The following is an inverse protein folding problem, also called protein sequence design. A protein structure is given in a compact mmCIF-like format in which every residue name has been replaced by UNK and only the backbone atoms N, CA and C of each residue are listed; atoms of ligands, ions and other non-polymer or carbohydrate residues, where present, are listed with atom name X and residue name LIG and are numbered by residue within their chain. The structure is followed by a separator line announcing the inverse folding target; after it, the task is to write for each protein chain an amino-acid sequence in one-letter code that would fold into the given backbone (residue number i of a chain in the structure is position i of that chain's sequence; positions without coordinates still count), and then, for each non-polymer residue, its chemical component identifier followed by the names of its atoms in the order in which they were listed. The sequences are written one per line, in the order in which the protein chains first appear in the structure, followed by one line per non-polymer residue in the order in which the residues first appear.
data_IF_148638600849
#
_entry.id   IF_148638600849
#
_cell.length_a   1.000
_cell.length_b   1.000
_cell.length_c   1.000
_cell.angle_alpha   90.00
_cell.angle_beta   90.00
_cell.angle_gamma   90.00
#
_symmetry.space_group_name_H-M   'P 1'
#
loop_
_entity.id
_entity.type
_entity.pdbx_description
1 polymer ?
#
# COMPACT_ATOMS: atom_id res chain seq x y z
N UNK A 1 -39.46 -27.50 -36.46
CA UNK A 1 -39.82 -27.08 -35.70
C UNK A 1 -38.18 -26.98 -35.19
N UNK A 2 -37.61 -26.06 -35.38
CA UNK A 2 -35.72 -25.96 -35.37
C UNK A 2 -34.97 -25.47 -34.08
N UNK A 3 -34.88 -26.52 -32.79
CA UNK A 3 -34.47 -25.88 -31.56
C UNK A 3 -32.96 -25.95 -32.43
N UNK A 4 -32.39 -25.37 -32.65
CA UNK A 4 -30.76 -25.09 -33.04
C UNK A 4 -30.40 -23.70 -33.17
N UNK A 5 -29.57 -23.68 -32.30
CA UNK A 5 -28.44 -22.60 -32.23
C UNK A 5 -28.61 -21.12 -32.08
N UNK A 6 -29.21 -21.20 -30.11
CA UNK A 6 -29.14 -19.86 -29.37
C UNK A 6 -28.55 -20.16 -28.10
N UNK A 7 -27.80 -21.13 -28.26
CA UNK A 7 -27.10 -21.63 -26.46
C UNK A 7 -25.42 -20.95 -26.43
N UNK A 8 -25.42 -20.04 -27.56
CA UNK A 8 -23.62 -19.69 -27.48
C UNK A 8 -23.49 -18.09 -27.49
N UNK A 9 -24.50 -16.98 -27.29
CA UNK A 9 -23.96 -15.29 -26.79
C UNK A 9 -23.88 -15.67 -25.60
N UNK A 10 -24.61 -16.44 -24.54
CA UNK A 10 -24.69 -16.12 -23.42
C UNK A 10 -23.59 -16.09 -22.58
N UNK A 11 -22.42 -16.96 -23.18
CA UNK A 11 -21.76 -17.38 -22.12
C UNK A 11 -20.18 -16.15 -22.43
N UNK A 12 -20.11 -15.52 -23.28
CA UNK A 12 -19.35 -14.15 -23.99
C UNK A 12 -19.72 -13.12 -23.31
N UNK A 13 -20.24 -13.06 -22.06
CA UNK A 13 -20.80 -11.56 -21.74
C UNK A 13 -20.54 -11.49 -20.03
N UNK A 14 -19.57 -12.55 -19.48
CA UNK A 14 -19.24 -12.92 -18.35
C UNK A 14 -17.57 -12.16 -17.86
N UNK A 15 -17.30 -12.37 -18.96
CA UNK A 15 -15.62 -11.35 -19.17
C UNK A 15 -15.72 -10.10 -18.83
N UNK A 16 -16.44 -9.62 -17.51
CA UNK A 16 -16.45 -8.90 -17.14
C UNK A 16 -15.04 -9.11 -15.90
N UNK A 17 -14.03 -8.48 -15.99
CA UNK A 17 -12.45 -8.70 -15.21
C UNK A 17 -13.15 -7.66 -14.30
N UNK A 18 -13.05 -8.20 -13.31
CA UNK A 18 -13.48 -7.59 -11.84
C UNK A 18 -12.08 -7.41 -11.53
N UNK A 19 -11.77 -5.75 -11.62
CA UNK A 19 -10.76 -5.32 -10.95
C UNK A 19 -10.83 -5.62 -9.09
N UNK A 20 -10.49 -6.68 -9.17
CA UNK A 20 -10.49 -7.33 -7.77
C UNK A 20 -8.73 -6.71 -6.80
N UNK A 21 -7.90 -6.20 -7.86
CA UNK A 21 -7.04 -5.85 -7.47
C UNK A 21 -6.56 -4.19 -6.97
N UNK A 22 -6.39 -3.27 -6.30
CA UNK A 22 -6.10 -2.17 -6.37
C UNK A 22 -4.71 -1.71 -6.77
N UNK A 23 -4.83 -0.75 -7.72
CA UNK A 23 -3.88 -0.83 -8.58
C UNK A 23 -4.06 1.14 -9.01
N UNK A 24 -3.15 1.77 -8.30
CA UNK A 24 -3.03 3.76 -8.63
C UNK A 24 -1.44 3.63 -8.58
N UNK A 25 -0.92 4.26 -10.21
CA UNK A 25 0.27 4.94 -10.52
C UNK A 25 0.38 5.98 -10.30
N UNK A 26 -1.10 6.94 -9.67
CA UNK A 26 -0.80 8.11 -10.02
C UNK A 26 -0.99 8.99 -11.27
N UNK A 27 -0.95 8.51 -12.23
CA UNK A 27 -0.29 8.95 -13.47
C UNK A 27 -1.40 9.92 -13.84
N UNK A 28 -2.44 9.69 -13.80
CA UNK A 28 -3.34 10.76 -13.98
C UNK A 28 -4.11 11.64 -13.30
N UNK A 29 -3.06 12.27 -12.32
CA UNK A 29 -3.32 13.21 -11.30
C UNK A 29 -4.14 13.40 -10.40
N UNK A 30 -5.16 12.15 -10.38
CA UNK A 30 -5.74 12.01 -9.38
C UNK A 30 -6.01 10.64 -8.43
N UNK A 31 -6.51 10.64 -7.28
CA UNK A 31 -6.48 9.90 -6.25
C UNK A 31 -7.38 9.63 -5.44
N UNK A 32 -9.11 10.29 -5.92
CA UNK A 32 -10.03 10.64 -5.82
C UNK A 32 -10.61 9.60 -6.42
N UNK A 33 -10.90 9.34 -7.63
CA UNK A 33 -11.25 8.18 -8.03
C UNK A 33 -10.44 7.44 -8.76
N UNK A 34 -11.09 5.47 -8.69
CA UNK A 34 -10.67 4.76 -9.65
C UNK A 34 -9.12 4.24 -9.49
N UNK A 35 -8.68 3.78 -8.48
CA UNK A 35 -8.84 4.09 -7.24
C UNK A 35 -9.29 5.25 -6.10
N UNK A 36 -10.59 5.56 -5.05
CA UNK A 36 -11.05 6.59 -4.13
C UNK A 36 -9.81 6.14 -2.95
N UNK A 37 -8.60 7.47 -2.49
CA UNK A 37 -8.28 7.28 -1.59
C UNK A 37 -8.91 8.03 -0.51
N UNK A 38 -9.24 8.16 0.62
CA UNK A 38 -10.00 8.60 1.70
C UNK A 38 -9.18 8.63 2.81
N UNK A 39 -8.89 9.90 4.03
CA UNK A 39 -8.46 10.23 4.71
C UNK A 39 -8.26 12.20 4.72
N UNK A 40 -7.03 12.66 4.80
CA UNK A 40 -6.36 13.53 4.73
C UNK A 40 -6.08 14.23 3.66
N UNK A 41 -7.15 14.16 2.61
CA UNK A 41 -7.32 14.23 0.75
C UNK A 41 -6.50 15.67 0.91
N UNK A 42 -6.80 16.74 1.88
CA UNK A 42 -6.56 17.99 1.88
C UNK A 42 -4.94 18.20 2.15
N UNK A 43 -3.66 17.43 2.49
CA UNK A 43 -3.02 17.10 2.93
C UNK A 43 -2.17 16.14 1.86
N UNK A 44 -2.56 15.78 0.97
CA UNK A 44 -2.23 15.29 0.20
C UNK A 44 -2.21 15.73 -1.56
N UNK A 45 -1.08 15.57 -2.68
CA UNK A 45 -1.70 15.76 -4.00
C UNK A 45 -0.30 15.04 -4.97
N UNK A 46 -0.98 15.26 -5.72
CA UNK A 46 0.00 14.97 -7.43
C UNK A 46 1.01 15.37 -8.04
N UNK A 47 1.86 15.13 -7.72
CA UNK A 47 3.27 15.90 -8.79
C UNK A 47 4.32 14.80 -9.19
N UNK A 48 3.99 15.24 -10.88
CA UNK A 48 5.00 14.11 -11.55
C UNK A 48 4.67 12.75 -11.72
N UNK A 49 2.83 12.54 -11.70
CA UNK A 49 2.11 10.94 -11.56
C UNK A 49 2.68 10.82 -10.18
N UNK A 50 2.91 11.23 -9.01
CA UNK A 50 3.25 10.69 -7.91
C UNK A 50 2.66 11.16 -6.43
N UNK A 51 2.18 10.40 -5.61
CA UNK A 51 1.61 11.23 -4.63
C UNK A 51 2.51 11.61 -3.53
N UNK A 52 2.62 12.81 -3.04
CA UNK A 52 3.06 13.38 -2.04
C UNK A 52 2.21 14.14 -1.25
N UNK A 53 3.09 14.07 0.35
CA UNK A 53 2.76 14.45 1.68
C UNK A 53 2.50 16.26 0.75
N UNK A 54 1.49 17.05 1.16
CA UNK A 54 1.30 18.57 1.58
C UNK A 54 1.23 19.26 2.37
N UNK A 55 1.20 18.43 3.60
CA UNK A 55 0.41 18.46 5.11
C UNK A 55 1.15 19.69 5.83
N UNK A 56 0.99 20.22 6.89
CA UNK A 56 1.48 21.74 7.31
C UNK A 56 2.76 21.11 7.89
N UNK A 57 3.51 21.95 7.94
CA UNK A 57 4.97 21.79 8.66
C UNK A 57 5.42 21.34 10.44
N UNK A 58 3.89 21.14 10.87
CA UNK A 58 4.01 21.19 12.36
C UNK A 58 4.03 19.50 12.55
N UNK A 59 4.36 18.88 13.44
CA UNK A 59 4.51 17.10 13.33
C UNK A 59 2.87 16.50 13.04
N UNK A 60 2.15 16.69 12.18
CA UNK A 60 0.77 15.95 11.36
C UNK A 60 1.31 14.53 11.51
N UNK A 61 0.73 13.31 11.91
CA UNK A 61 0.20 12.44 11.26
C UNK A 61 -0.66 12.33 10.43
N UNK A 62 -0.42 12.25 9.23
CA UNK A 62 -0.85 12.26 7.67
C UNK A 62 -1.40 11.07 7.02
N UNK A 63 -2.84 10.95 6.72
CA UNK A 63 -3.05 9.44 6.29
C UNK A 63 -3.92 9.15 4.84
N UNK A 64 -3.50 8.63 3.77
CA UNK A 64 -5.06 7.92 3.23
C UNK A 64 -4.70 6.61 3.43
N UNK A 65 -5.69 6.30 2.82
CA UNK A 65 -6.79 4.96 2.93
C UNK A 65 -7.55 4.23 1.41
N UNK A 66 -7.16 3.09 0.97
CA UNK A 66 -8.18 2.54 0.23
C UNK A 66 -8.76 1.27 0.31
N UNK A 67 -9.85 1.37 0.25
CA UNK A 67 -10.57 -0.22 0.53
C UNK A 67 -9.78 -1.26 -0.70
N UNK A 68 -9.82 -2.49 0.41
CA UNK A 68 -9.35 -3.75 -0.12
C UNK A 68 -9.88 -5.22 0.47
N UNK A 69 -10.20 -5.77 -0.08
CA UNK A 69 -10.97 -6.90 0.11
C UNK A 69 -10.06 -8.15 0.72
N UNK A 70 -8.94 -8.52 0.12
CA UNK A 70 -8.10 -9.04 -0.21
C UNK A 70 -6.53 -9.36 0.42
N UNK A 71 -5.89 -10.38 1.14
CA UNK A 71 -5.15 -10.63 1.99
C UNK A 71 -4.41 -11.97 1.97
N UNK A 72 -5.11 -12.72 1.54
CA UNK A 72 -4.00 -14.20 1.45
C UNK A 72 -3.89 -14.22 -0.21
N UNK A 73 -2.92 -14.80 -0.56
CA UNK A 73 -2.34 -15.10 -2.06
C UNK A 73 -2.20 -13.32 -2.56
N UNK A 74 -1.75 -12.75 -1.98
CA UNK A 74 -1.52 -11.45 -2.22
C UNK A 74 0.02 -10.95 -2.33
N UNK A 75 0.24 -10.03 -3.43
CA UNK A 75 1.59 -9.52 -3.61
C UNK A 75 1.03 -7.74 -3.31
N UNK A 76 1.75 -6.86 -2.78
CA UNK A 76 1.72 -5.79 -2.72
C UNK A 76 2.95 -5.36 -3.19
N UNK A 77 3.31 -4.19 -4.15
CA UNK A 77 4.43 -3.62 -4.73
C UNK A 77 4.09 -2.32 -4.67
N UNK A 78 5.16 -1.09 -4.25
CA UNK A 78 5.29 0.17 -4.29
C UNK A 78 6.19 0.97 -3.99
N UNK A 79 6.45 2.08 -4.38
CA UNK A 79 7.61 3.08 -4.32
C UNK A 79 7.54 4.23 -3.43
N UNK A 80 8.60 4.37 -2.69
CA UNK A 80 8.83 5.03 -1.49
C UNK A 80 9.93 5.54 -1.52
N UNK A 81 9.88 6.94 -1.83
CA UNK A 81 10.94 7.93 -1.50
C UNK A 81 10.51 9.28 -0.06
N UNK A 82 11.83 9.77 0.31
CA UNK A 82 11.47 10.37 1.09
C UNK A 82 12.51 11.25 1.31
N UNK A 83 12.58 13.15 0.35
CA UNK A 83 12.81 14.32 0.39
C UNK A 83 14.21 14.48 1.50
N UNK A 84 14.11 13.84 2.92
CA UNK A 84 14.67 13.60 3.77
C UNK A 84 15.43 12.76 4.53
N UNK A 85 16.26 13.07 5.74
CA UNK A 85 16.33 11.77 6.11
C UNK A 85 15.59 10.92 7.03
N UNK A 86 15.34 10.00 7.49
CA UNK A 86 13.95 8.97 8.24
C UNK A 86 14.42 9.44 9.49
N UNK A 87 13.78 8.65 10.36
CA UNK A 87 13.90 9.19 12.22
C UNK A 87 12.62 8.73 12.56
N UNK A 88 13.14 8.09 13.84
CA UNK A 88 12.21 8.03 14.93
C UNK A 88 10.50 9.08 14.97
N UNK A 89 10.92 10.29 14.48
CA UNK A 89 9.53 11.12 14.69
C UNK A 89 9.23 11.59 12.64
N UNK A 90 10.08 11.29 12.06
CA UNK A 90 9.57 10.88 10.51
C UNK A 90 10.15 10.04 9.98
N UNK A 91 8.48 9.26 9.81
CA UNK A 91 8.32 7.36 9.19
C UNK A 91 7.61 7.81 8.00
N UNK A 92 7.31 6.75 7.57
CA UNK A 92 6.46 6.08 6.53
C UNK A 92 5.96 4.91 6.83
N UNK A 93 4.73 4.95 7.14
CA UNK A 93 4.34 3.60 7.23
C UNK A 93 3.34 3.00 6.18
N UNK A 94 3.09 1.87 5.32
CA UNK A 94 2.67 1.37 4.00
C UNK A 94 1.47 0.42 4.80
N UNK A 95 0.55 0.75 5.05
CA UNK A 95 -0.44 -0.43 5.07
C UNK A 95 -0.71 -1.18 4.17
N UNK A 96 -0.30 -2.67 4.62
CA UNK A 96 -0.65 -3.62 3.49
C UNK A 96 -2.16 -4.24 3.39
N UNK A 97 -2.72 -4.25 5.08
CA UNK A 97 -3.89 -4.47 5.44
C UNK A 97 -4.59 -3.58 6.79
N UNK A 98 -5.72 -3.47 6.73
CA UNK A 98 -5.72 -2.84 8.11
C UNK A 98 -7.43 -3.20 8.51
N UNK A 99 -7.59 -3.32 9.79
CA UNK A 99 -9.24 -3.46 10.29
C UNK A 99 -10.00 -2.36 10.33
N UNK A 100 -9.25 -1.36 10.48
CA UNK A 100 -10.20 0.18 10.15
C UNK A 100 -9.46 0.95 9.07
N UNK A 101 -10.56 2.21 8.28
CA UNK A 101 -9.91 2.76 7.09
C UNK A 101 -9.91 4.13 7.80
N UNK A 102 -9.75 4.21 9.06
CA UNK A 102 -9.19 5.47 9.63
C UNK A 102 -7.85 4.58 10.10
N UNK A 103 -6.55 5.32 10.03
CA UNK A 103 -5.35 5.10 10.25
C UNK A 103 -5.05 5.45 11.41
N UNK A 104 -5.56 6.61 12.00
CA UNK A 104 -5.21 7.37 13.16
C UNK A 104 -5.33 6.92 14.27
N UNK A 105 -4.43 6.37 14.68
CA UNK A 105 -4.94 5.81 16.41
C UNK A 105 -4.27 4.14 16.51
N UNK A 106 -5.00 3.51 17.06
CA UNK A 106 -4.67 1.73 17.22
C UNK A 106 -5.69 0.90 16.86
N UNK A 107 -4.90 0.25 16.20
CA UNK A 107 -5.99 -0.76 14.77
C UNK A 107 -4.65 -1.86 14.52
N UNK A 108 -5.27 -2.95 14.32
CA UNK A 108 -5.01 -4.51 14.12
C UNK A 108 -4.75 -3.99 12.23
N UNK A 109 -3.21 -4.84 11.94
CA UNK A 109 -2.88 -4.45 10.31
C UNK A 109 -1.54 -5.12 10.52
N UNK A 110 -1.39 -5.02 8.98
CA UNK A 110 0.00 -5.04 8.66
C UNK A 110 0.63 -4.44 7.58
N UNK A 111 1.64 -3.67 8.01
CA UNK A 111 2.52 -2.68 7.63
C UNK A 111 3.86 -2.82 7.37
N UNK A 112 4.40 -2.15 6.13
CA UNK A 112 5.77 -2.45 6.54
C UNK A 112 6.17 -0.68 6.81
N UNK A 113 6.97 -0.38 7.69
CA UNK A 113 7.58 0.84 8.28
C UNK A 113 8.78 1.56 8.00
N UNK A 114 9.53 2.56 7.44
CA UNK A 114 10.89 2.85 6.97
C UNK A 114 10.75 4.42 7.87
N UNK A 115 11.65 4.62 9.03
CA UNK A 115 11.73 5.26 9.55
C UNK A 115 12.12 5.42 11.35
N UNK A 116 13.22 4.50 11.21
CA UNK A 116 13.73 3.98 12.68
C UNK A 116 15.08 4.91 13.15
N UNK A 117 15.18 4.72 14.35
CA UNK A 117 16.19 5.92 14.55
C UNK A 117 17.50 4.99 14.96
N UNK A 118 18.60 5.27 14.06
CA UNK A 118 20.31 4.78 13.63
C UNK A 118 19.81 4.16 12.20
N UNK A 119 20.38 2.87 12.30
CA UNK A 119 20.33 1.81 10.99
C UNK A 119 19.02 2.09 10.55
N UNK A 120 18.56 2.37 9.82
CA UNK A 120 16.81 2.33 9.13
C UNK A 120 16.92 1.93 7.73
N UNK A 121 16.11 0.16 8.32
CA UNK A 121 15.82 -0.89 7.38
C UNK A 121 14.10 -0.60 6.56
N UNK A 122 13.91 -1.36 5.83
CA UNK A 122 12.58 -1.48 5.14
C UNK A 122 11.44 -2.53 6.53
N UNK A 123 11.46 -2.06 6.79
CA UNK A 123 10.59 -3.22 8.35
C UNK A 123 9.16 -4.27 7.61
N UNK A 124 9.08 -5.18 7.53
CA UNK A 124 7.71 -5.66 7.46
C UNK A 124 6.79 -6.35 9.41
N UNK A 125 5.72 -5.23 9.54
CA UNK A 125 5.39 -5.57 10.75
C UNK A 125 4.01 -5.82 10.80
N UNK A 126 3.63 -6.35 11.97
CA UNK A 126 1.99 -6.70 12.60
C UNK A 126 1.76 -5.35 13.72
N UNK A 127 0.39 -5.08 13.53
CA UNK A 127 0.41 -4.16 14.87
C UNK A 127 -0.96 -5.05 15.40
N UNK A 128 -0.72 -4.97 16.52
CA UNK A 128 -1.82 -5.29 17.41
C UNK A 128 -2.38 -4.82 18.27
N UNK A 129 -4.01 -4.29 18.18
CA UNK A 129 -3.90 -2.59 18.80
C UNK A 129 -3.49 -1.63 19.13
N UNK A 130 -2.39 -0.97 17.90
CA UNK A 130 -1.95 -0.15 17.53
C UNK A 130 -0.12 -0.43 18.60
N UNK A 131 -0.18 -1.82 18.71
CA UNK A 131 1.40 -2.55 19.12
C UNK A 131 2.27 -2.62 18.34
N UNK A 132 2.92 -2.44 18.02
CA UNK A 132 3.73 -3.14 16.27
C UNK A 132 4.79 -3.88 16.47
N UNK A 133 4.73 -4.98 16.18
CA UNK A 133 5.59 -6.12 16.33
C UNK A 133 6.40 -6.63 14.97
N UNK A 134 7.97 -6.40 14.92
CA UNK A 134 8.62 -6.94 13.42
C UNK A 134 8.59 -8.34 13.07
N UNK A 135 7.99 -8.73 12.00
CA UNK A 135 7.84 -9.96 11.17
C UNK A 135 9.02 -10.37 10.65
N UNK A 136 9.66 -9.12 9.41
CA UNK A 136 10.68 -9.44 8.89
C UNK A 136 11.77 -8.16 9.09
N UNK A 137 12.85 -7.93 8.13
CA UNK A 137 13.95 -7.30 8.52
C UNK A 137 14.42 -6.83 6.82
N UNK A 138 14.86 -5.63 6.28
CA UNK A 138 15.53 -6.01 5.26
C UNK A 138 16.97 -5.77 5.49
N UNK A 139 17.80 -5.71 4.72
CA UNK A 139 19.52 -5.97 5.23
C UNK A 139 19.98 -4.86 4.72
N UNK A 140 19.49 -4.31 3.64
CA UNK A 140 20.09 -3.25 3.40
C UNK A 140 19.59 -1.54 3.91
N UNK A 141 20.51 -0.54 4.64
CA UNK A 141 20.05 0.88 5.21
C UNK A 141 19.50 1.40 3.87
N UNK A 142 18.24 1.36 4.38
CA UNK A 142 17.41 2.40 3.47
C UNK A 142 18.41 3.84 3.48
N UNK A 143 18.09 4.48 2.25
CA UNK A 143 18.38 6.21 2.23
C UNK A 143 17.95 6.85 1.59
N UNK A 144 17.31 7.03 0.48
CA UNK A 144 16.30 7.83 -0.18
C UNK A 144 15.03 7.24 -0.60
N UNK A 145 14.94 6.23 -1.35
CA UNK A 145 14.08 5.52 -2.07
C UNK A 145 14.10 4.10 -2.11
N UNK A 146 12.94 3.19 -2.22
CA UNK A 146 13.10 1.64 -2.40
C UNK A 146 11.24 1.29 -3.14
N UNK A 147 11.79 0.19 -3.52
CA UNK A 147 10.77 -0.31 -4.28
C UNK A 147 10.20 -1.38 -3.39
N UNK A 148 9.73 -1.41 -3.08
CA UNK A 148 8.88 -3.00 -2.37
C UNK A 148 8.40 -3.89 -3.07
N UNK A 149 8.03 -5.00 -2.74
CA UNK A 149 7.22 -6.16 -3.21
C UNK A 149 7.05 -6.98 -1.70
N UNK A 150 6.68 -6.63 -1.47
CA UNK A 150 5.57 -7.91 -0.49
C UNK A 150 4.58 -8.84 -0.93
N UNK A 151 5.54 -10.21 -0.60
CA UNK A 151 4.41 -11.74 -0.74
C UNK A 151 3.81 -12.15 0.07
N UNK A 152 2.17 -12.32 0.45
CA UNK A 152 1.85 -13.39 1.18
C UNK A 152 1.13 -14.60 0.69
N UNK A 153 1.87 -15.39 0.95
CA UNK A 153 1.41 -17.05 0.06
C UNK A 153 -0.27 -17.42 0.74
N UNK A 154 -0.75 -18.76 0.37
CA UNK A 154 -1.85 -18.83 1.17
C UNK A 154 -1.88 -19.79 2.12
N UNK A 155 -0.60 -20.08 2.57
CA UNK A 155 -0.44 -20.22 4.13
C UNK A 155 -0.10 -19.08 5.17
N UNK A 156 0.22 -18.00 4.62
CA UNK A 156 0.23 -16.99 5.31
C UNK A 156 1.68 -16.80 5.46
N UNK A 157 2.60 -17.20 4.76
CA UNK A 157 4.00 -17.24 4.76
C UNK A 157 4.42 -15.82 4.38
N UNK A 158 5.06 -14.75 4.78
CA UNK A 158 5.69 -13.72 4.25
C UNK A 158 7.06 -13.76 3.66
N UNK A 159 7.35 -12.51 2.32
CA UNK A 159 8.32 -12.61 1.79
C UNK A 159 8.45 -11.16 1.77
N UNK A 160 9.93 -10.25 1.63
CA UNK A 160 9.85 -8.91 1.82
C UNK A 160 11.41 -8.71 0.93
N UNK A 161 10.74 -7.95 -0.15
CA UNK A 161 12.09 -7.80 -1.52
C UNK A 161 11.71 -5.85 -0.92
N UNK A 162 13.47 -5.97 -1.39
CA UNK A 162 13.33 -4.46 -1.04
C UNK A 162 14.76 -4.04 -2.12
N UNK A 163 14.50 -3.11 -3.40
CA UNK A 163 15.27 -2.68 -4.61
C UNK A 163 15.31 -1.10 -4.13
N UNK A 164 16.81 -0.86 -3.17
CA UNK A 164 16.96 0.39 -3.34
C UNK A 164 17.68 1.07 -4.10
N UNK A 165 17.46 0.99 -5.32
CA UNK A 165 17.51 2.01 -6.29
C UNK A 165 16.36 2.23 -7.08
N UNK A 166 15.04 1.86 -6.94
CA UNK A 166 14.13 1.76 -7.04
C UNK A 166 13.19 1.62 -8.35
N UNK A 167 13.67 0.62 -9.19
CA UNK A 167 13.14 0.21 -10.04
C UNK A 167 13.76 -1.41 -10.19
#
# INVERSE_FOLDING_TARGET
MSLRTTLFPIILLICSYGIAQVTDDFSDGDFTSNPVWSGDVSEFQIIDGQLNSNGPSSTAELYLSTPNSIMDYTVWEFYVEMGFAPSGSNRIRVYLVSNQADLEGALDGYYVEIGQTGDDYVLLKRSDSGVGTTLLSGTTVFSSQVRVKIIRTSNGEWTLLADHSGG
#
